data_IF_599962672385
#
_entry.id   IF_599962672385
#
_cell.length_a   1.000
_cell.length_b   1.000
_cell.length_c   1.000
_cell.angle_alpha   90.00
_cell.angle_beta   90.00
_cell.angle_gamma   90.00
#
_symmetry.space_group_name_H-M   'P 1'
#
loop_
_entity.id
_entity.type
_entity.pdbx_description
1 polymer ?
#
# COMPACT_ATOMS: atom_id res chain seq x y z
N UNK A 1 -14.83 -19.52 -6.75
CA UNK A 1 -13.86 -19.16 -6.10
C UNK A 1 -13.92 -20.45 -4.61
N UNK A 2 -12.89 -21.17 -4.98
CA UNK A 2 -12.91 -21.54 -3.75
C UNK A 2 -12.32 -21.19 -2.15
N UNK A 3 -13.00 -21.19 -1.03
CA UNK A 3 -12.95 -20.56 0.23
C UNK A 3 -11.38 -21.04 0.90
N UNK A 4 -11.03 -21.76 0.97
CA UNK A 4 -9.79 -22.47 1.22
C UNK A 4 -8.46 -22.76 0.05
N UNK A 5 -7.61 -21.92 -0.05
CA UNK A 5 -6.58 -21.99 -0.74
C UNK A 5 -5.25 -22.69 -0.22
N UNK A 6 -4.61 -23.55 -0.46
CA UNK A 6 -4.22 -25.45 -0.67
C UNK A 6 -2.55 -24.13 -0.99
N UNK A 7 -1.71 -24.33 -0.32
CA UNK A 7 -0.81 -23.88 -0.76
C UNK A 7 0.88 -24.90 -0.23
N UNK A 8 0.19 -26.14 0.19
CA UNK A 8 1.06 -27.52 0.59
C UNK A 8 2.21 -27.89 -0.81
N UNK A 9 1.81 -27.66 -1.75
CA UNK A 9 2.76 -28.14 -2.67
C UNK A 9 3.25 -26.88 -3.68
N UNK A 10 3.39 -25.75 -3.23
CA UNK A 10 3.35 -24.70 -4.17
C UNK A 10 5.28 -24.71 -3.85
N UNK A 11 5.63 -24.14 -5.23
CA UNK A 11 6.86 -24.18 -5.17
C UNK A 11 7.14 -22.88 -5.32
N UNK A 12 8.32 -22.60 -4.55
CA UNK A 12 9.30 -21.31 -3.88
C UNK A 12 10.19 -20.88 -4.26
N UNK A 13 9.89 -19.54 -4.44
CA UNK A 13 11.13 -18.36 -5.50
C UNK A 13 11.74 -17.40 -4.81
N UNK A 14 12.75 -17.55 -5.14
CA UNK A 14 13.70 -16.49 -4.38
C UNK A 14 13.08 -15.20 -5.11
N UNK A 15 12.96 -14.26 -4.58
CA UNK A 15 12.35 -12.40 -4.99
C UNK A 15 14.04 -11.99 -5.41
N UNK A 16 14.31 -11.71 -6.66
CA UNK A 16 15.23 -11.01 -7.00
C UNK A 16 16.08 -9.63 -6.13
N UNK A 17 16.53 -9.46 -5.03
CA UNK A 17 16.71 -8.26 -4.29
C UNK A 17 18.29 -7.96 -5.33
N UNK A 18 18.48 -6.25 -4.96
CA UNK A 18 19.24 -5.54 -5.68
C UNK A 18 20.31 -5.75 -4.76
N UNK A 19 21.84 -6.67 -4.18
CA UNK A 19 22.60 -6.67 -3.35
C UNK A 19 23.37 -5.18 -3.83
N UNK A 20 24.48 -5.13 -3.27
CA UNK A 20 25.13 -3.74 -2.78
C UNK A 20 25.73 -3.45 -4.06
N UNK A 21 25.71 -3.70 -5.53
CA UNK A 21 26.35 -3.58 -6.59
C UNK A 21 25.12 -2.66 -7.14
N UNK A 22 23.90 -2.60 -7.08
CA UNK A 22 23.24 -1.97 -7.47
C UNK A 22 23.51 -0.34 -6.72
N UNK A 23 23.81 -0.20 -5.39
CA UNK A 23 24.21 1.01 -4.55
C UNK A 23 25.26 1.42 -5.49
N UNK A 24 26.42 1.01 -6.10
CA UNK A 24 27.26 1.52 -6.65
C UNK A 24 26.93 2.30 -8.15
N UNK A 25 26.25 1.60 -8.76
CA UNK A 25 25.63 1.90 -9.80
C UNK A 25 24.65 3.23 -9.90
N UNK A 26 23.95 3.42 -8.86
CA UNK A 26 22.85 4.40 -8.29
C UNK A 26 23.40 5.36 -6.97
N UNK A 27 24.65 5.27 -6.81
CA UNK A 27 25.48 6.37 -6.11
C UNK A 27 25.18 6.68 -4.67
N UNK A 28 24.21 5.73 -4.48
CA UNK A 28 23.24 6.11 -2.76
C UNK A 28 24.13 5.10 -1.48
N UNK A 29 24.73 5.88 -0.83
CA UNK A 29 25.12 5.71 0.53
C UNK A 29 24.50 4.70 1.66
N UNK A 30 22.69 4.99 1.45
CA UNK A 30 22.00 4.56 2.32
C UNK A 30 21.12 3.59 1.54
N UNK A 31 20.48 2.39 1.34
CA UNK A 31 19.66 2.03 0.43
C UNK A 31 18.32 2.11 1.20
N UNK A 32 18.09 2.09 2.91
CA UNK A 32 16.83 2.36 2.95
C UNK A 32 16.29 3.37 4.28
N UNK A 33 15.43 3.58 3.80
CA UNK A 33 15.09 5.00 4.42
C UNK A 33 13.63 4.19 5.53
N UNK A 34 13.62 3.74 6.98
CA UNK A 34 12.71 3.63 7.94
C UNK A 34 11.75 4.28 8.29
N UNK A 35 11.20 5.59 7.38
CA UNK A 35 10.52 6.26 7.97
C UNK A 35 8.76 6.34 7.36
N UNK A 36 8.26 6.09 8.44
CA UNK A 36 6.73 5.26 8.25
C UNK A 36 5.63 7.03 7.89
N UNK A 37 5.90 7.77 8.60
CA UNK A 37 5.36 8.98 8.52
C UNK A 37 5.54 10.55 7.95
N UNK A 38 5.06 10.44 6.91
CA UNK A 38 5.44 11.43 5.35
C UNK A 38 5.30 13.29 5.70
N UNK A 39 4.40 13.41 7.07
CA UNK A 39 4.52 14.57 7.73
C UNK A 39 5.16 15.19 8.54
N UNK A 40 6.24 14.16 9.28
CA UNK A 40 7.44 14.40 10.10
C UNK A 40 8.58 14.36 8.86
N UNK A 41 8.82 13.81 7.53
CA UNK A 41 10.07 14.35 6.72
C UNK A 41 9.51 15.93 6.55
N UNK A 42 8.13 15.86 6.33
CA UNK A 42 8.12 17.77 5.72
C UNK A 42 8.34 18.39 6.86
N UNK A 43 7.61 18.36 8.09
CA UNK A 43 8.64 18.94 9.27
C UNK A 43 9.42 18.95 9.60
N UNK A 44 10.13 18.21 9.52
CA UNK A 44 11.84 17.74 9.69
C UNK A 44 12.58 18.78 8.32
N UNK A 45 12.70 18.80 7.61
CA UNK A 45 12.66 19.50 6.38
C UNK A 45 12.42 20.82 6.70
N UNK A 46 10.72 21.49 6.31
CA UNK A 46 10.88 22.75 6.54
C UNK A 46 11.51 23.25 8.05
N UNK A 47 11.72 22.45 9.01
CA UNK A 47 12.97 23.29 9.99
C UNK A 47 14.48 23.38 9.48
N UNK A 48 15.07 22.09 8.53
CA UNK A 48 16.32 22.46 8.29
C UNK A 48 15.62 23.47 7.21
N UNK A 49 14.89 23.98 6.39
CA UNK A 49 15.10 25.40 5.35
C UNK A 49 14.67 26.55 6.46
N UNK A 50 14.46 25.90 7.65
CA UNK A 50 14.04 27.52 8.39
C UNK A 50 15.30 27.62 9.35
N UNK A 51 15.89 26.96 9.86
CA UNK A 51 16.87 26.89 10.16
C UNK A 51 18.45 26.92 9.55
N UNK A 52 18.25 26.18 8.40
CA UNK A 52 19.60 26.11 7.56
C UNK A 52 20.55 25.02 8.25
N UNK A 53 20.18 24.39 8.87
CA UNK A 53 21.00 23.57 9.50
C UNK A 53 20.72 21.94 9.45
N UNK A 54 21.74 21.23 9.09
CA UNK A 54 21.17 19.88 9.39
C UNK A 54 22.11 19.12 10.58
N UNK A 55 22.25 20.07 11.50
CA UNK A 55 22.28 19.02 13.02
C UNK A 55 21.27 18.81 13.51
N UNK A 56 21.39 17.47 13.87
CA UNK A 56 20.12 16.18 14.33
C UNK A 56 19.86 16.93 15.93
N UNK A 57 21.10 17.55 16.44
CA UNK A 57 20.91 18.22 18.27
C UNK A 57 19.66 19.62 18.25
N UNK A 58 20.01 20.23 17.25
CA UNK A 58 19.76 21.42 16.81
C UNK A 58 18.52 21.48 16.14
N UNK A 59 18.37 20.36 14.96
CA UNK A 59 16.50 20.21 15.00
C UNK A 59 15.69 19.70 15.75
N UNK A 60 16.52 18.56 16.62
CA UNK A 60 16.00 18.13 17.79
C UNK A 60 15.04 18.56 18.31
N UNK A 61 15.89 19.74 18.75
CA UNK A 61 15.37 20.88 20.01
C UNK A 61 14.35 21.76 19.25
N UNK A 62 14.40 22.38 17.76
CA UNK A 62 14.01 23.16 17.19
C UNK A 62 11.87 22.17 16.76
N UNK A 63 12.21 21.07 16.81
CA UNK A 63 10.79 20.21 16.68
C UNK A 63 10.12 20.56 18.01
N UNK A 64 10.78 20.68 19.08
CA UNK A 64 10.06 20.54 20.76
C UNK A 64 9.82 22.11 20.80
N UNK A 65 10.68 22.82 21.26
CA UNK A 65 10.53 24.38 20.55
C UNK A 65 8.96 24.62 19.61
N UNK A 66 8.96 24.17 19.00
CA UNK A 66 7.97 24.89 17.56
C UNK A 66 6.38 23.85 17.99
N UNK A 67 6.50 23.01 19.22
CA UNK A 67 5.63 21.85 19.75
C UNK A 67 4.89 21.06 18.20
N UNK A 68 6.51 20.58 17.29
CA UNK A 68 6.33 19.58 16.54
C UNK A 68 6.11 18.17 17.39
N UNK A 69 4.90 17.32 17.06
CA UNK A 69 4.74 16.31 17.90
C UNK A 69 5.19 15.09 16.51
N UNK A 70 6.06 13.93 17.28
CA UNK A 70 6.45 12.81 15.72
C UNK A 70 5.06 12.25 16.37
N UNK A 71 4.24 11.40 15.18
CA UNK A 71 3.58 9.99 15.36
C UNK A 71 3.51 8.91 15.40
N UNK A 72 4.72 8.55 16.10
CA UNK A 72 5.58 7.36 16.78
C UNK A 72 4.73 6.92 18.03
N UNK A 73 4.61 5.90 18.74
CA UNK A 73 4.10 5.58 19.97
C UNK A 73 4.62 6.37 20.70
N UNK A 74 5.89 6.97 21.06
CA UNK A 74 6.00 7.50 22.62
C UNK A 74 5.79 9.30 22.39
N UNK A 75 5.39 9.99 21.16
CA UNK A 75 5.53 11.07 21.07
C UNK A 75 6.47 11.99 21.16
N UNK A 76 7.84 11.62 21.21
CA UNK A 76 9.00 12.17 21.69
C UNK A 76 10.05 12.43 20.61
N UNK A 77 10.62 13.87 20.21
CA UNK A 77 12.19 13.67 19.25
C UNK A 77 13.07 12.90 20.22
N UNK A 78 14.01 12.14 19.50
CA UNK A 78 14.62 11.69 19.63
C UNK A 78 16.27 12.10 18.46
N UNK A 79 17.11 12.30 19.34
CA UNK A 79 18.11 12.75 17.67
C UNK A 79 18.27 11.88 17.12
N UNK A 80 18.12 10.18 17.39
CA UNK A 80 18.03 9.33 16.47
C UNK A 80 17.07 9.18 15.80
N UNK A 81 16.00 9.56 15.92
CA UNK A 81 14.66 9.70 14.90
C UNK A 81 15.15 10.96 14.29
N UNK A 82 15.62 11.57 14.66
CA UNK A 82 15.95 13.18 13.55
C UNK A 82 16.70 12.87 12.31
N UNK A 83 18.11 11.79 13.19
CA UNK A 83 18.80 11.59 12.08
C UNK A 83 18.40 10.63 10.72
N UNK A 84 17.67 9.63 11.56
CA UNK A 84 16.53 9.02 10.41
C UNK A 84 15.90 9.61 9.40
N UNK A 85 15.27 10.66 9.70
CA UNK A 85 14.75 11.60 9.05
C UNK A 85 15.82 12.46 8.49
N UNK A 86 16.61 12.82 8.77
CA UNK A 86 17.90 13.75 7.90
C UNK A 86 18.22 12.69 6.92
N UNK A 87 18.78 11.84 7.18
CA UNK A 87 19.48 10.33 6.18
C UNK A 87 18.23 10.07 4.93
N UNK A 88 16.74 9.91 5.36
CA UNK A 88 15.74 9.73 4.65
C UNK A 88 15.80 11.00 3.27
N UNK A 89 15.65 12.56 4.07
CA UNK A 89 15.55 13.54 3.10
C UNK A 89 16.73 13.65 2.53
N UNK A 90 18.29 12.70 2.54
CA UNK A 90 19.34 12.59 1.58
C UNK A 90 18.73 11.77 0.28
N UNK A 91 18.55 10.78 0.96
CA UNK A 91 18.03 9.51 -0.19
C UNK A 91 16.99 9.53 -0.56
N UNK A 92 15.89 10.61 -0.53
CA UNK A 92 14.81 11.08 -1.17
C UNK A 92 15.66 12.17 -2.09
N UNK A 93 16.25 12.74 -2.29
CA UNK A 93 16.95 14.13 -2.89
C UNK A 93 16.23 15.93 -2.65
N UNK A 94 16.11 15.42 -1.30
CA UNK A 94 15.62 16.83 -0.79
C UNK A 94 16.47 17.86 -0.24
N UNK A 95 17.76 17.03 0.79
CA UNK A 95 18.87 17.64 0.64
C UNK A 95 19.91 17.26 -0.31
N UNK A 96 21.05 17.52 0.01
CA UNK A 96 22.38 16.97 -0.34
C UNK A 96 22.70 16.14 0.03
N UNK A 97 24.28 14.93 -0.17
CA UNK A 97 25.42 14.70 1.00
C UNK A 97 25.28 15.48 1.91
N UNK A 98 25.74 16.45 1.53
CA UNK A 98 26.94 17.43 2.52
C UNK A 98 25.37 18.27 3.44
N UNK A 99 24.22 17.92 2.95
CA UNK A 99 23.07 18.55 4.09
C UNK A 99 22.45 20.03 3.17
N UNK A 100 23.23 20.20 1.99
CA UNK A 100 22.67 21.81 1.40
C UNK A 100 21.19 21.10 1.08
N UNK A 101 19.66 22.53 1.19
CA UNK A 101 18.56 22.09 0.61
C UNK A 101 18.64 22.49 -1.00
N UNK A 102 18.63 21.39 -1.65
CA UNK A 102 17.92 21.47 -2.93
C UNK A 102 16.91 22.10 -3.70
N UNK A 103 16.20 22.27 -3.22
CA UNK A 103 14.59 23.14 -3.52
C UNK A 103 14.05 23.54 -1.84
N UNK A 104 14.10 24.96 -1.41
CA UNK A 104 13.53 25.23 -0.25
C UNK A 104 12.20 25.83 -0.49
N UNK A 105 11.64 26.03 -1.27
CA UNK A 105 10.44 26.22 -1.58
C UNK A 105 9.55 24.73 -2.12
N UNK A 106 10.22 23.58 -1.87
CA UNK A 106 9.00 22.28 -2.84
C UNK A 106 8.32 22.18 -1.98
N UNK A 107 8.11 22.25 -0.57
CA UNK A 107 6.97 22.10 0.38
C UNK A 107 6.34 23.73 0.93
N UNK A 108 5.06 23.83 -0.10
CA UNK A 108 4.66 25.36 0.74
C UNK A 108 3.81 25.04 1.73
N UNK A 109 3.59 24.07 2.73
CA UNK A 109 2.42 24.10 3.69
C UNK A 109 3.20 24.07 5.34
N UNK A 110 2.36 24.74 6.31
CA UNK A 110 2.67 24.89 7.58
C UNK A 110 3.46 23.65 8.02
N UNK A 111 4.63 24.19 8.58
CA UNK A 111 5.52 23.13 10.06
C UNK A 111 4.14 22.58 11.08
N UNK A 112 3.79 21.62 10.95
CA UNK A 112 3.25 20.43 12.19
C UNK A 112 1.71 20.49 11.33
N UNK A 113 1.51 21.05 9.99
CA UNK A 113 0.41 21.04 9.36
C UNK A 113 0.02 19.45 9.03
N UNK A 114 -1.15 18.71 8.60
CA UNK A 114 -1.58 17.44 8.10
C UNK A 114 -0.82 18.03 6.27
N UNK A 115 -0.70 16.64 5.92
CA UNK A 115 -0.33 16.91 4.45
C UNK A 115 -1.16 17.09 3.08
N UNK A 116 -0.64 18.35 2.98
CA UNK A 116 -1.93 18.82 1.73
C UNK A 116 -1.60 17.87 0.73
N UNK A 117 -2.51 18.16 -0.73
CA UNK A 117 -2.65 17.36 -2.07
C UNK A 117 -1.48 17.90 -3.04
N UNK A 118 -0.73 18.84 -2.30
CA UNK A 118 1.05 18.95 -3.21
C UNK A 118 1.79 18.31 -2.74
N UNK A 119 1.94 18.61 -1.00
CA UNK A 119 2.57 17.49 -0.37
C UNK A 119 2.54 16.06 -0.57
N UNK A 120 1.66 15.17 -1.36
CA UNK A 120 1.29 14.21 -1.33
C UNK A 120 2.01 14.34 -2.88
N UNK A 121 1.64 14.97 -3.62
CA UNK A 121 1.91 14.91 -5.30
C UNK A 121 3.70 14.84 -5.33
N UNK A 122 4.18 15.36 -3.90
CA UNK A 122 6.04 15.59 -4.17
C UNK A 122 5.85 13.98 -3.78
N UNK A 123 5.66 13.60 -2.63
CA UNK A 123 5.80 12.88 -1.71
C UNK A 123 5.69 11.09 -3.28
N UNK A 124 4.23 11.53 -4.07
CA UNK A 124 4.21 10.42 -5.08
C UNK A 124 5.53 10.46 -5.95
N UNK A 125 5.76 11.26 -6.38
CA UNK A 125 7.12 11.94 -6.84
C UNK A 125 8.17 11.04 -6.51
N UNK A 126 8.77 11.08 -5.07
CA UNK A 126 9.66 10.11 -4.23
C UNK A 126 8.95 8.72 -4.67
N UNK A 127 8.32 8.55 -4.42
CA UNK A 127 7.56 7.01 -4.24
C UNK A 127 7.86 6.09 -5.51
N UNK A 128 7.66 6.88 -6.79
CA UNK A 128 8.29 6.04 -7.47
C UNK A 128 9.43 6.35 -8.57
N UNK A 129 9.99 7.44 -7.85
CA UNK A 129 12.01 7.87 -8.32
C UNK A 129 12.71 6.78 -7.69
N UNK A 130 12.19 6.65 -5.50
CA UNK A 130 13.39 5.75 -4.70
C UNK A 130 12.85 4.64 -5.57
N UNK A 131 14.54 4.18 -5.61
CA UNK A 131 14.80 2.93 -6.05
C UNK A 131 14.15 1.43 -5.51
N UNK A 132 14.34 1.36 -4.03
CA UNK A 132 13.30 0.70 -3.25
C UNK A 132 12.12 0.52 -3.45
N UNK A 133 11.24 1.33 -3.56
CA UNK A 133 10.18 1.23 -3.92
C UNK A 133 9.43 0.50 -5.74
N UNK A 134 10.61 1.30 -6.40
CA UNK A 134 10.55 0.42 -7.46
C UNK A 134 11.26 -0.87 -7.93
N UNK A 135 11.91 -1.53 -6.83
CA UNK A 135 12.34 -2.94 -6.68
C UNK A 135 10.83 -3.35 -6.26
N UNK A 136 10.22 -2.89 -5.31
CA UNK A 136 8.91 -3.90 -4.69
C UNK A 136 7.70 -3.35 -5.79
N UNK A 137 7.76 -2.70 -6.69
CA UNK A 137 6.83 -2.24 -7.39
C UNK A 137 6.94 -3.49 -8.74
N UNK A 138 8.15 -3.70 -9.36
CA UNK A 138 8.75 -4.25 -10.14
C UNK A 138 8.45 -6.06 -9.81
N UNK A 139 8.41 -6.22 -8.97
CA UNK A 139 7.82 -7.87 -8.35
C UNK A 139 6.37 -8.01 -8.70
N UNK A 140 5.72 -6.47 -8.02
CA UNK A 140 3.88 -6.54 -8.59
C UNK A 140 3.52 -6.36 -9.77
N UNK A 141 5.04 -6.05 -10.87
CA UNK A 141 4.79 -6.46 -12.32
C UNK A 141 4.93 -7.53 -13.08
N UNK A 142 6.14 -8.27 -12.53
CA UNK A 142 6.65 -9.24 -12.64
C UNK A 142 7.45 -9.86 -11.89
N UNK A 143 7.13 -10.90 -11.13
CA UNK A 143 7.70 -11.48 -9.95
C UNK A 143 8.99 -12.68 -10.26
N UNK A 144 8.73 -13.43 -11.42
CA UNK A 144 9.34 -14.01 -12.19
C UNK A 144 10.54 -13.54 -13.11
N UNK A 145 10.80 -12.11 -13.21
CA UNK A 145 11.20 -11.40 -14.36
C UNK A 145 12.89 -11.42 -14.09
N UNK A 146 13.95 -11.67 -14.80
CA UNK A 146 15.34 -11.71 -14.40
C UNK A 146 15.75 -10.58 -15.52
N UNK A 147 15.23 -9.52 -15.99
CA UNK A 147 15.42 -8.27 -16.52
C UNK A 147 15.23 -7.28 -15.63
N UNK A 148 15.30 -7.21 -14.20
CA UNK A 148 14.42 -7.00 -13.57
C UNK A 148 14.98 -5.14 -13.59
N UNK A 149 16.15 -5.04 -13.60
CA UNK A 149 16.76 -3.53 -14.09
C UNK A 149 15.67 -2.18 -14.94
N UNK A 150 15.83 -3.25 -15.96
CA UNK A 150 14.65 -2.66 -16.89
C UNK A 150 13.76 -2.56 -16.81
N UNK A 151 12.96 -3.63 -16.24
CA UNK A 151 11.91 -3.10 -15.30
C UNK A 151 11.38 -2.27 -14.80
N UNK A 152 12.52 -2.49 -13.91
CA UNK A 152 12.64 -0.99 -12.82
C UNK A 152 12.62 0.54 -13.12
N UNK A 153 13.86 0.63 -14.52
CA UNK A 153 13.94 2.17 -15.19
C UNK A 153 12.44 2.39 -16.20
N UNK A 154 11.85 1.52 -15.82
CA UNK A 154 10.24 2.16 -16.85
C UNK A 154 9.33 1.86 -16.39
N UNK A 155 9.36 1.87 -14.35
CA UNK A 155 8.33 2.28 -13.85
C UNK A 155 7.86 4.05 -13.81
N UNK A 156 6.99 4.25 -14.14
CA UNK A 156 6.07 5.22 -13.54
C UNK A 156 4.95 5.24 -13.08
N UNK A 157 3.82 6.10 -13.24
CA UNK A 157 2.53 5.72 -12.70
C UNK A 157 1.30 4.99 -13.70
N UNK A 158 1.63 5.10 -14.80
CA UNK A 158 1.13 4.22 -16.08
C UNK A 158 1.04 3.45 -16.34
N UNK A 159 2.18 2.38 -15.97
CA UNK A 159 2.78 1.37 -15.63
C UNK A 159 3.04 0.99 -14.79
N UNK A 160 2.57 1.04 -13.52
CA UNK A 160 1.88 0.88 -12.03
C UNK A 160 0.51 0.14 -12.82
N UNK A 161 -0.27 1.59 -12.73
CA UNK A 161 -2.11 1.47 -13.27
C UNK A 161 -2.25 0.38 -14.07
N UNK A 162 -1.24 -0.08 -15.00
CA UNK A 162 -1.66 -1.18 -16.46
C UNK A 162 -1.21 -2.53 -16.09
N UNK A 163 0.00 -2.42 -15.69
CA UNK A 163 0.84 -3.85 -15.17
C UNK A 163 0.89 -4.54 -13.97
N UNK A 164 0.60 -4.15 -12.91
CA UNK A 164 0.95 -4.54 -11.46
C UNK A 164 -0.06 -5.48 -11.10
N UNK A 165 0.43 -6.53 -10.49
CA UNK A 165 -0.51 -7.40 -9.95
C UNK A 165 -1.25 -7.12 -8.29
N UNK A 166 -2.73 -7.45 -8.15
CA UNK A 166 -2.62 -7.97 -7.01
C UNK A 166 -2.08 -8.65 -5.68
N UNK A 167 -1.32 -8.31 -4.90
CA UNK A 167 -0.27 -9.42 -4.38
C UNK A 167 -0.75 -9.74 -2.94
N UNK A 168 -0.40 -11.12 -2.06
CA UNK A 168 -1.19 -11.37 -0.81
C UNK A 168 0.26 -11.70 -0.17
N UNK A 169 0.55 -10.71 0.50
CA UNK A 169 1.94 -10.72 1.37
C UNK A 169 1.26 -11.47 2.51
N UNK A 170 2.20 -12.15 3.23
CA UNK A 170 2.24 -12.96 4.22
C UNK A 170 3.57 -13.18 4.97
N UNK A 171 3.40 -13.86 6.11
CA UNK A 171 4.41 -13.61 7.42
C UNK A 171 4.65 -15.36 7.42
N UNK A 172 5.72 -16.16 6.79
CA UNK A 172 5.55 -17.20 6.69
C UNK A 172 6.70 -17.15 8.11
N UNK A 173 7.49 -16.75 8.09
CA UNK A 173 8.41 -16.71 9.52
C UNK A 173 9.07 -15.95 9.76
N UNK A 174 9.39 -15.79 11.59
CA UNK A 174 9.81 -14.69 11.73
C UNK A 174 8.85 -13.40 12.02
N UNK A 175 9.33 -12.23 12.29
CA UNK A 175 8.60 -11.09 12.40
C UNK A 175 8.01 -10.03 11.22
N UNK A 176 8.19 -9.95 10.29
CA UNK A 176 8.36 -9.05 9.10
C UNK A 176 7.52 -10.07 8.01
N UNK A 177 6.97 -9.63 6.99
CA UNK A 177 6.50 -9.88 5.82
C UNK A 177 7.58 -10.15 4.98
N UNK A 178 7.52 -11.45 4.36
CA UNK A 178 8.64 -12.09 3.60
C UNK A 178 8.36 -13.19 3.19
N UNK A 179 7.14 -13.51 2.82
CA UNK A 179 6.29 -14.33 1.38
C UNK A 179 5.23 -13.59 1.09
N UNK A 180 4.82 -14.01 -0.60
CA UNK A 180 3.84 -13.06 -1.28
C UNK A 180 3.46 -14.57 -2.32
N UNK A 181 2.46 -14.62 -2.72
CA UNK A 181 2.04 -15.06 -3.63
C UNK A 181 1.07 -13.73 -4.29
N UNK A 182 1.07 -13.89 -5.32
CA UNK A 182 -0.06 -12.85 -6.80
C UNK A 182 -1.12 -13.54 -7.53
N UNK A 183 -1.53 -15.16 -7.00
CA UNK A 183 -2.43 -15.55 -7.38
C UNK A 183 -3.47 -15.92 -6.66
N UNK A 184 -5.12 -16.13 -6.67
CA UNK A 184 -5.49 -16.83 -5.46
C UNK A 184 -6.06 -17.83 -6.08
N UNK A 185 -5.23 -18.91 -6.30
CA UNK A 185 -5.44 -20.29 -6.71
C UNK A 185 -4.78 -21.32 -5.87
N UNK A 186 -5.36 -23.01 -6.17
CA UNK A 186 -4.58 -23.73 -5.31
C UNK A 186 -3.26 -23.83 -5.78
N UNK A 187 -2.23 -24.02 -4.69
CA UNK A 187 -0.20 -24.15 -5.31
C UNK A 187 0.06 -22.92 -6.39
N UNK A 188 -0.35 -21.99 -6.18
CA UNK A 188 0.32 -20.89 -6.04
C UNK A 188 1.17 -20.68 -5.87
N UNK A 189 2.71 -20.36 -7.08
CA UNK A 189 3.82 -19.74 -6.44
C UNK A 189 4.17 -18.87 -5.41
N UNK A 190 4.74 -18.96 -4.33
CA UNK A 190 5.21 -18.63 -3.13
C UNK A 190 6.51 -18.13 -3.38
N UNK A 191 6.32 -17.17 -3.51
CA UNK A 191 7.95 -15.54 -3.72
C UNK A 191 8.73 -15.62 -2.51
N UNK A 192 9.72 -15.30 -1.98
CA UNK A 192 10.15 -15.40 -0.72
C UNK A 192 11.09 -14.58 -1.25
N UNK A 193 11.47 -13.17 0.25
CA UNK A 193 13.07 -12.50 0.62
C UNK A 193 13.87 -13.29 1.24
N UNK A 194 15.29 -13.67 0.70
CA UNK A 194 15.82 -13.87 1.70
C UNK A 194 16.17 -13.44 2.90
N UNK A 195 16.20 -14.59 3.97
CA UNK A 195 16.52 -13.90 5.33
C UNK A 195 17.79 -13.33 5.53
N UNK A 196 18.91 -12.95 4.80
CA UNK A 196 19.82 -12.30 4.98
C UNK A 196 19.29 -10.47 4.25
N UNK A 197 18.63 -11.02 4.13
CA UNK A 197 17.52 -9.47 3.43
C UNK A 197 16.94 -8.89 4.58
N UNK A 198 17.01 -9.30 5.59
CA UNK A 198 15.59 -8.58 6.65
C UNK A 198 14.97 -7.19 6.44
N UNK A 199 16.21 -6.09 6.63
CA UNK A 199 15.90 -4.73 6.10
C UNK A 199 14.97 -4.80 5.24
N UNK A 200 15.19 -5.42 4.15
CA UNK A 200 14.05 -5.13 2.81
C UNK A 200 12.28 -5.68 3.16
N UNK A 201 12.55 -6.85 4.39
CA UNK A 201 11.74 -7.40 4.71
C UNK A 201 10.81 -6.41 5.67
N UNK A 202 11.81 -5.78 6.56
CA UNK A 202 10.84 -4.70 7.18
C UNK A 202 10.31 -3.13 6.35
N UNK A 203 11.22 -3.13 5.31
CA UNK A 203 11.04 -1.84 4.39
C UNK A 203 9.44 -2.00 3.50
N UNK A 204 9.09 -3.41 3.47
CA UNK A 204 8.22 -3.88 2.84
C UNK A 204 6.77 -2.78 3.80
N UNK A 205 6.96 -2.98 4.87
CA UNK A 205 5.54 -2.08 5.59
C UNK A 205 5.84 -0.58 5.84
N UNK A 206 7.11 0.04 5.02
CA UNK A 206 7.22 1.31 4.74
C UNK A 206 6.37 1.88 3.31
N UNK A 207 6.40 0.82 2.44
CA UNK A 207 6.08 0.61 1.61
C UNK A 207 4.73 0.64 1.63
N UNK A 208 3.56 -0.28 2.25
CA UNK A 208 2.71 0.00 2.24
C UNK A 208 1.87 0.81 3.20
N UNK A 209 3.07 1.29 3.95
CA UNK A 209 2.25 2.48 4.70
C UNK A 209 2.12 3.78 3.48
N UNK A 210 3.62 4.05 3.11
CA UNK A 210 3.66 5.32 2.15
C UNK A 210 2.76 5.15 1.12
N UNK A 211 2.07 3.90 0.23
CA UNK A 211 1.65 3.71 -0.66
C UNK A 211 -0.29 3.91 -0.52
N UNK A 212 -0.73 3.73 0.75
CA UNK A 212 -1.66 3.88 1.34
C UNK A 212 -2.07 5.14 1.95
N UNK A 213 -1.02 5.80 2.63
CA UNK A 213 -0.74 7.33 2.94
C UNK A 213 -0.90 8.50 1.87
N UNK A 214 -0.54 7.81 0.35
CA UNK A 214 -0.32 8.79 -0.66
C UNK A 214 -1.46 8.39 -1.65
N UNK A 215 -2.76 7.51 -1.26
CA UNK A 215 -3.58 7.08 -2.02
C UNK A 215 -3.74 6.15 -2.76
N UNK A 216 -2.44 5.38 -3.59
CA UNK A 216 -1.91 5.15 -4.05
C UNK A 216 -2.07 3.26 -3.99
N UNK A 217 -2.44 2.73 -3.28
CA UNK A 217 -2.68 1.19 -2.29
C UNK A 217 -3.66 1.24 -1.73
N UNK A 218 -4.75 0.12 -1.85
CA UNK A 218 -5.43 -0.34 -1.06
C UNK A 218 -5.00 -1.66 -0.22
N UNK A 219 -5.54 -1.80 0.94
CA UNK A 219 -5.62 -2.73 1.22
C UNK A 219 -6.06 -3.57 2.30
N UNK A 220 -6.49 -4.85 2.73
CA UNK A 220 -7.49 -5.57 3.36
C UNK A 220 -7.01 -6.94 3.83
N UNK A 221 -7.69 -7.56 5.27
CA UNK A 221 -7.33 -8.82 5.27
C UNK A 221 -7.97 -9.81 4.51
N UNK A 222 -7.79 -11.28 3.52
CA UNK A 222 -8.81 -11.67 2.81
C UNK A 222 -9.79 -12.59 3.69
N UNK A 223 -9.57 -13.08 5.05
CA UNK A 223 -10.75 -13.78 5.77
C UNK A 223 -11.76 -12.76 5.65
N UNK A 224 -11.79 -11.40 5.50
CA UNK A 224 -13.21 -10.62 5.42
C UNK A 224 -13.78 -10.98 4.22
N UNK A 225 -12.95 -11.79 3.24
CA UNK A 225 -14.12 -12.05 1.85
C UNK A 225 -14.28 -13.55 2.17
N UNK A 226 -13.82 -14.08 3.28
CA UNK A 226 -14.05 -15.67 3.78
C UNK A 226 -12.81 -17.00 2.72
N UNK A 227 -11.82 -15.66 2.22
CA UNK A 227 -10.79 -16.60 1.99
C UNK A 227 -9.62 -16.99 3.02
N UNK A 228 -9.61 -18.35 3.26
CA UNK A 228 -8.37 -18.64 4.16
C UNK A 228 -7.05 -19.59 3.28
N UNK A 229 -6.36 -19.21 3.50
CA UNK A 229 -4.67 -20.14 3.37
C UNK A 229 -4.66 -21.35 4.19
N UNK A 230 -4.21 -22.40 3.29
CA UNK A 230 -3.64 -23.81 4.08
C UNK A 230 -2.51 -24.04 3.68
N UNK A 231 -1.29 -24.47 4.35
CA UNK A 231 -1.30 -23.92 6.33
C UNK A 231 -1.40 -22.62 6.43
N UNK A 232 -2.07 -22.34 7.39
CA UNK A 232 -2.22 -21.48 8.03
C UNK A 232 -1.18 -20.40 8.19
N UNK A 233 -1.16 -19.12 7.98
CA UNK A 233 -0.29 -18.26 7.61
C UNK A 233 -0.52 -17.08 8.79
N UNK A 234 0.47 -16.14 9.12
CA UNK A 234 0.20 -15.06 9.91
C UNK A 234 0.77 -13.92 9.16
N UNK A 235 -0.57 -12.73 9.17
CA UNK A 235 -0.82 -11.49 8.87
C UNK A 235 -1.06 -11.62 7.54
N UNK A 236 -1.63 -12.43 7.07
CA UNK A 236 -1.73 -12.55 5.56
C UNK A 236 -2.72 -11.10 5.43
N UNK A 237 -2.57 -10.48 3.97
CA UNK A 237 -3.31 -9.36 3.50
C UNK A 237 -3.73 -9.15 1.90
N UNK A 238 -4.30 -8.90 1.80
CA UNK A 238 -4.36 -8.33 -0.25
C UNK A 238 -3.87 -7.32 0.02
N UNK A 239 -3.05 -6.81 -0.84
CA UNK A 239 -2.33 -5.54 -1.05
C UNK A 239 -2.30 -5.07 -2.84
N UNK A 240 -3.00 -3.52 -3.26
CA UNK A 240 -3.06 -3.66 -4.58
C UNK A 240 -2.68 -2.10 -5.00
N UNK A 241 -2.26 -1.76 -6.02
CA UNK A 241 -2.22 -0.28 -6.69
C UNK A 241 -3.83 -0.48 -7.17
N UNK A 242 -4.38 0.87 -7.18
CA UNK A 242 -5.90 1.44 -7.34
C UNK A 242 -5.97 1.73 -8.84
N UNK A 243 -6.59 1.31 -10.06
CA UNK A 243 -7.26 2.25 -10.82
C UNK A 243 -8.35 2.96 -10.59
N UNK A 244 -8.75 3.49 -11.51
CA UNK A 244 -9.72 4.23 -11.62
C UNK A 244 -11.16 3.20 -12.23
N UNK A 245 -12.04 3.81 -11.50
CA UNK A 245 -13.53 2.85 -12.07
C UNK A 245 -14.05 3.48 -13.04
N UNK A 246 -13.70 2.59 -14.34
CA UNK A 246 -14.14 2.68 -15.39
C UNK A 246 -15.99 3.39 -15.31
N UNK A 247 -16.34 4.50 -16.07
CA UNK A 247 -17.42 5.09 -16.44
C UNK A 247 -18.27 4.39 -16.64
N UNK A 248 -18.35 3.02 -17.28
CA UNK A 248 -19.38 2.22 -18.11
C UNK A 248 -19.27 0.98 -17.49
N UNK A 249 -18.45 0.87 -16.25
CA UNK A 249 -19.07 -0.59 -15.62
C UNK A 249 -20.02 -1.07 -15.25
N UNK A 250 -20.61 -2.17 -15.42
CA UNK A 250 -21.93 -2.39 -15.28
C UNK A 250 -22.17 -3.68 -13.76
N UNK A 251 -22.46 -2.96 -12.89
CA UNK A 251 -22.79 -3.81 -11.58
C UNK A 251 -23.23 -5.42 -11.93
N UNK A 252 -24.07 -4.88 -12.72
CA UNK A 252 -25.57 -6.33 -12.99
C UNK A 252 -24.77 -6.78 -13.98
N UNK A 253 -24.33 -6.24 -14.99
CA UNK A 253 -23.67 -7.02 -15.98
C UNK A 253 -22.86 -8.10 -15.49
N UNK A 254 -21.34 -7.01 -14.67
CA UNK A 254 -20.65 -8.17 -14.21
C UNK A 254 -21.12 -9.30 -13.41
N UNK A 255 -22.49 -9.27 -12.74
CA UNK A 255 -22.47 -10.02 -11.42
C UNK A 255 -23.28 -11.22 -12.73
N UNK A 256 -23.98 -11.18 -13.41
CA UNK A 256 -24.64 -11.96 -14.29
C UNK A 256 -23.64 -12.77 -15.18
N UNK A 257 -22.34 -12.42 -15.57
CA UNK A 257 -21.21 -13.35 -16.51
C UNK A 257 -20.76 -14.12 -15.13
N UNK A 258 -20.20 -13.69 -13.84
CA UNK A 258 -19.32 -14.00 -12.98
C UNK A 258 -20.40 -15.01 -12.34
N UNK A 259 -21.72 -14.60 -11.91
CA UNK A 259 -22.15 -16.03 -10.31
C UNK A 259 -23.56 -16.43 -10.93
N UNK A 260 -23.50 -17.95 -11.00
CA UNK A 260 -24.98 -18.08 -11.04
C UNK A 260 -26.16 -18.18 -10.18
N UNK A 261 -25.08 -17.98 -9.03
CA UNK A 261 -26.46 -17.77 -7.28
C UNK A 261 -26.98 -16.06 -7.79
N UNK A 262 -28.28 -15.81 -7.66
CA UNK A 262 -29.27 -14.36 -7.35
C UNK A 262 -28.50 -14.26 -5.76
N UNK A 263 -28.19 -14.95 -5.29
CA UNK A 263 -27.56 -14.28 -3.82
C UNK A 263 -26.13 -14.30 -3.90
N UNK A 264 -26.10 -12.75 -3.91
CA UNK A 264 -24.09 -12.84 -3.90
C UNK A 264 -23.88 -11.78 -3.01
N UNK A 265 -23.09 -12.49 -2.03
CA UNK A 265 -22.33 -11.71 -0.91
C UNK A 265 -21.25 -10.42 -1.24
N UNK A 266 -21.52 -9.83 -0.86
CA UNK A 266 -20.78 -8.81 -1.14
C UNK A 266 -18.89 -8.92 -1.12
N UNK A 267 -18.55 -9.00 0.04
CA UNK A 267 -17.17 -8.90 0.35
C UNK A 267 -16.30 -9.96 -0.84
N UNK A 268 -17.17 -10.71 -0.95
CA UNK A 268 -16.54 -11.87 -2.03
C UNK A 268 -16.85 -10.97 -3.78
N UNK A 269 -17.87 -10.54 -3.93
CA UNK A 269 -18.18 -9.23 -5.29
C UNK A 269 -17.22 -8.30 -5.47
N UNK A 270 -16.56 -7.90 -4.00
CA UNK A 270 -15.31 -6.68 -3.53
C UNK A 270 -14.34 -7.52 -4.40
N UNK A 271 -14.18 -8.43 -3.36
CA UNK A 271 -12.81 -9.22 -4.11
C UNK A 271 -12.72 -9.36 -5.44
N UNK A 272 -13.32 -10.20 -6.29
CA UNK A 272 -13.29 -10.51 -7.46
C UNK A 272 -13.31 -9.18 -8.42
N UNK A 273 -14.02 -7.91 -8.00
CA UNK A 273 -13.63 -6.93 -8.90
C UNK A 273 -12.41 -6.09 -8.16
N UNK A 274 -11.61 -6.34 -7.29
CA UNK A 274 -10.28 -6.18 -7.17
C UNK A 274 -9.44 -6.77 -8.20
N UNK A 275 -9.78 -8.17 -8.22
CA UNK A 275 -8.84 -9.33 -8.96
C UNK A 275 -8.57 -8.80 -10.37
N UNK A 276 -9.83 -8.63 -10.96
CA UNK A 276 -10.11 -8.11 -12.36
C UNK A 276 -9.41 -6.80 -12.87
N UNK A 277 -10.19 -5.68 -12.23
CA UNK A 277 -10.30 -4.03 -12.55
C UNK A 277 -9.42 -3.34 -11.68
N UNK A 278 -8.82 -4.07 -10.30
CA UNK A 278 -8.00 -3.19 -9.09
C UNK A 278 -8.83 -2.19 -8.76
N UNK A 279 -10.23 -1.83 -9.03
CA UNK A 279 -10.82 -0.69 -8.19
C UNK A 279 -11.06 -0.14 -7.03
N UNK A 280 -10.58 1.13 -6.41
CA UNK A 280 -10.58 1.60 -5.03
C UNK A 280 -11.63 0.79 -4.46
N UNK A 281 -11.30 0.16 -2.77
CA UNK A 281 -12.44 -0.50 -1.92
C UNK A 281 -13.78 0.85 -1.69
N UNK A 282 -13.87 1.82 -1.32
CA UNK A 282 -14.51 2.68 -1.16
C UNK A 282 -15.12 3.36 -2.85
N UNK A 283 -14.06 2.81 -3.71
CA UNK A 283 -14.99 3.37 -5.01
C UNK A 283 -16.04 2.20 -5.35
N UNK A 284 -15.55 1.07 -5.10
CA UNK A 284 -16.39 -0.21 -5.36
C UNK A 284 -17.63 -0.25 -4.56
N UNK A 285 -17.76 0.14 -3.09
CA UNK A 285 -18.99 0.24 -2.43
C UNK A 285 -19.93 1.28 -2.82
N UNK A 286 -19.10 2.67 -2.82
CA UNK A 286 -20.00 3.51 -3.51
C UNK A 286 -20.80 3.17 -4.87
N UNK A 287 -20.03 2.56 -6.14
CA UNK A 287 -20.49 1.74 -7.37
C UNK A 287 -21.63 0.79 -7.11
N UNK A 288 -21.53 0.10 -5.82
CA UNK A 288 -22.63 -1.18 -5.17
C UNK A 288 -23.86 -0.27 -4.61
N UNK A 289 -23.81 0.60 -3.95
CA UNK A 289 -24.77 1.39 -3.82
C UNK A 289 -25.10 2.28 -4.63
N UNK A 290 -24.92 2.83 -5.33
CA UNK A 290 -25.49 3.90 -6.52
C UNK A 290 -26.31 2.83 -7.68
N UNK A 291 -25.49 2.10 -8.32
CA UNK A 291 -26.23 1.34 -8.91
C UNK A 291 -27.26 -0.01 -8.79
N UNK A 292 -27.45 -0.08 -7.45
CA UNK A 292 -28.40 -1.03 -6.99
C UNK A 292 -29.79 0.08 -6.52
N UNK A 293 -29.34 0.93 -6.32
CA UNK A 293 -30.74 2.24 -6.26
C UNK A 293 -31.19 2.70 -7.63
N UNK A 294 -30.16 2.27 -8.61
CA UNK A 294 -31.00 2.76 -9.94
C UNK A 294 -30.84 1.70 -10.79
N UNK A 295 -31.10 0.66 -10.08
CA UNK A 295 -31.46 -0.52 -10.91
C UNK A 295 -32.97 -1.63 -9.80
N UNK A 296 -33.81 -0.96 -9.09
CA UNK A 296 -34.48 -1.32 -8.20
C UNK A 296 -35.18 -2.50 -8.29
N UNK A 297 -35.27 -2.18 -9.86
CA UNK A 297 -36.23 -3.72 -10.27
C UNK A 297 -35.86 -4.81 -10.68
N UNK A 298 -34.70 -4.98 -10.80
CA UNK A 298 -32.95 -6.12 -11.00
C UNK A 298 -32.23 -6.78 -9.95
N UNK A 299 -32.17 -5.33 -9.03
CA UNK A 299 -31.20 -6.00 -7.90
C UNK A 299 -31.86 -5.30 -6.69
N UNK A 300 -31.82 -5.99 -5.26
CA UNK A 300 -32.10 -5.72 -4.10
C UNK A 300 -31.09 -5.89 -2.70
N UNK A 301 -30.99 -4.83 -2.04
CA UNK A 301 -29.99 -4.53 -0.79
C UNK A 301 -30.56 -5.36 -0.11
N UNK A 302 -29.51 -6.57 0.61
CA UNK A 302 -29.86 -7.11 2.16
C UNK A 302 -28.79 -6.69 2.85
N UNK A 303 -29.70 -6.00 3.92
CA UNK A 303 -29.34 -5.01 4.80
C UNK A 303 -28.75 -6.40 6.15
N UNK A 304 -28.01 -5.75 6.69
CA UNK A 304 -27.65 -6.20 8.34
C UNK A 304 -27.07 -5.41 9.24
N UNK A 305 -27.73 -5.55 10.60
CA UNK A 305 -26.91 -4.50 11.80
C UNK A 305 -25.74 -4.65 12.23
N UNK A 306 -25.57 -3.42 12.28
CA UNK A 306 -23.63 -2.95 12.82
C UNK A 306 -23.16 -4.30 14.06
N UNK A 307 -24.47 -4.61 14.83
CA UNK A 307 -24.24 -5.47 15.75
C UNK A 307 -23.63 -7.05 15.24
N UNK A 308 -23.89 -7.07 14.31
CA UNK A 308 -23.24 -8.49 13.99
C UNK A 308 -22.38 -8.28 12.72
N UNK A 309 -21.82 -7.10 12.49
CA UNK A 309 -20.87 -7.14 12.02
C UNK A 309 -19.21 -6.75 12.51
N UNK A 310 -18.18 -7.65 12.43
CA UNK A 310 -17.19 -7.25 13.25
C UNK A 310 -16.29 -5.81 12.84
N UNK A 311 -16.03 -5.40 13.34
CA UNK A 311 -15.32 -3.77 13.02
C UNK A 311 -14.62 -4.01 11.39
N UNK A 312 -13.65 -5.09 11.84
CA UNK A 312 -12.88 -4.87 10.38
C UNK A 312 -13.25 -5.47 9.60
N UNK A 313 -14.66 -6.42 9.43
CA UNK A 313 -15.26 -6.71 7.92
C UNK A 313 -16.18 -5.71 7.43
N UNK A 314 -15.99 -4.37 8.13
CA UNK A 314 -16.84 -3.11 8.05
C UNK A 314 -15.99 -2.68 6.52
N UNK A 315 -14.45 -2.75 6.67
CA UNK A 315 -13.79 -2.57 5.48
C UNK A 315 -14.57 -2.95 4.02
N UNK A 316 -15.31 -3.79 4.01
CA UNK A 316 -15.25 -4.41 2.63
C UNK A 316 -17.06 -4.41 2.98
N UNK A 317 -17.72 -3.86 3.60
CA UNK A 317 -19.24 -3.55 3.47
C UNK A 317 -20.13 -2.49 3.56
N UNK A 318 -20.47 -1.91 2.49
CA UNK A 318 -20.97 -1.03 2.00
C UNK A 318 -22.11 -0.51 3.07
N UNK A 319 -21.91 0.82 3.11
CA UNK A 319 -23.21 1.42 4.39
C UNK A 319 -23.98 2.29 3.67
N UNK A 320 -25.71 1.83 3.63
CA UNK A 320 -26.50 2.78 3.26
C UNK A 320 -27.53 2.98 4.17
N UNK A 321 -27.71 4.09 4.49
CA UNK A 321 -28.95 4.38 5.61
C UNK A 321 -28.23 4.36 6.95
N UNK A 322 -27.21 4.14 7.39
CA UNK A 322 -26.47 3.89 8.59
C UNK A 322 -26.70 2.45 8.89
N UNK A 323 -26.68 1.41 8.18
CA UNK A 323 -27.14 -0.02 7.87
C UNK A 323 -26.25 -0.50 7.01
N UNK A 324 -25.34 -1.62 6.97
CA UNK A 324 -24.22 -2.21 6.19
C UNK A 324 -25.30 -3.35 5.43
N UNK A 325 -24.53 -3.49 4.06
CA UNK A 325 -24.97 -3.96 3.14
C UNK A 325 -24.38 -5.24 3.28
N UNK A 326 -24.80 -6.67 3.03
CA UNK A 326 -23.56 -8.09 3.65
C UNK A 326 -23.96 -8.77 2.16
N UNK A 327 -25.48 -8.16 1.47
CA UNK A 327 -25.91 -9.45 0.14
C UNK A 327 -26.56 -8.40 -0.52
N UNK A 328 -26.54 -8.54 -2.26
CA UNK A 328 -27.41 -8.62 -3.11
C UNK A 328 -28.35 -9.44 -3.36
N UNK A 329 -29.73 -9.36 -3.74
CA UNK A 329 -30.48 -10.39 -3.94
C UNK A 329 -31.04 -10.12 -5.89
N UNK A 330 -30.76 -10.90 -6.85
CA UNK A 330 -30.30 -10.78 -8.24
C UNK A 330 -32.11 -10.99 -8.59
N UNK A 331 -33.16 -10.56 -8.74
CA UNK A 331 -35.05 -10.10 -8.91
C UNK A 331 -35.14 -10.98 -10.28
#
# INVERSE_FOLDING_TARGET
>A
MSKDICLYKSKRIELPSLTGEAHTELLKGWSLSYVYFLRELKDVFLIIVKYKSVSKSLICRKCKEENILPEGINNEWTERSILERINALKNFGLISKDGEVINANIFNSNLGSELTDEDKNIFKSIFFQYFRFREIISWMINPYAENRLEIMSSINEFEVKEKTKVTFPFINEGRFTNSFFFELKDNADVFYINDKNSDLMRFWDVFVKWGTTLDLLDRFQPKWADINVLPKVNSLSCVYFKKEIQKNFSLIGFIHQNYKSNYIYIPQLILDIIMLYRFPIDGIKKMIVDQCLENRDKVSMQRTSEIFVEEKEKVLLPMHRNTYVSHLLML
#
